data_IF_800219401928
#
_entry.id   IF_800219401928
#
_cell.length_a   1.000
_cell.length_b   1.000
_cell.length_c   1.000
_cell.angle_alpha   90.00
_cell.angle_beta   90.00
_cell.angle_gamma   90.00
#
_symmetry.space_group_name_H-M   'P 1'
#
loop_
_entity.id
_entity.type
_entity.pdbx_description
1 polymer ?
#
# COMPACT_ATOMS: atom_id res chain seq x y z
N UNK A 1 4.27 17.20 -0.78
CA UNK A 1 5.00 15.58 -0.97
C UNK A 1 4.51 15.02 0.58
N UNK A 2 3.93 14.09 0.78
CA UNK A 2 3.63 13.73 1.78
C UNK A 2 4.90 12.90 2.85
N UNK A 3 5.80 12.41 2.06
CA UNK A 3 7.00 12.35 2.71
C UNK A 3 7.68 12.47 3.89
N UNK A 4 7.87 14.18 4.08
CA UNK A 4 8.75 14.68 5.05
C UNK A 4 7.75 15.13 5.78
N UNK A 5 6.35 15.21 5.90
CA UNK A 5 5.33 15.62 7.17
C UNK A 5 5.49 14.33 7.81
N UNK A 6 4.54 12.83 7.47
CA UNK A 6 4.66 12.18 8.21
C UNK A 6 5.87 11.49 9.07
N UNK A 7 7.15 11.67 8.86
CA UNK A 7 8.35 11.27 9.27
C UNK A 7 7.92 12.37 10.22
N UNK A 8 8.02 13.39 9.86
CA UNK A 8 8.29 14.27 11.16
C UNK A 8 7.14 14.50 12.51
N UNK A 9 5.88 14.12 11.85
CA UNK A 9 4.96 13.91 12.83
C UNK A 9 4.73 12.92 13.61
N UNK A 10 5.77 11.96 13.84
CA UNK A 10 5.87 10.66 14.52
C UNK A 10 5.21 9.57 14.27
N UNK A 11 4.47 9.76 13.00
CA UNK A 11 3.34 8.83 12.71
C UNK A 11 3.98 7.64 11.76
N UNK A 12 4.27 6.29 12.90
CA UNK A 12 4.79 5.39 12.73
C UNK A 12 4.57 4.16 11.40
N UNK A 13 3.24 4.44 11.07
CA UNK A 13 2.53 3.63 10.06
C UNK A 13 1.85 4.54 9.29
N UNK A 14 1.87 4.57 7.95
CA UNK A 14 1.10 4.83 7.13
C UNK A 14 0.27 4.16 5.99
N UNK A 15 -1.37 4.01 6.46
CA UNK A 15 -1.91 2.64 5.49
C UNK A 15 -2.22 3.88 4.02
N UNK A 16 -1.87 2.94 3.02
CA UNK A 16 -2.62 3.27 1.36
C UNK A 16 -3.51 2.29 0.98
N UNK A 17 -5.00 2.68 0.97
CA UNK A 17 -6.17 1.82 0.28
C UNK A 17 -6.16 1.80 -1.32
N UNK A 18 -5.80 0.84 -2.21
CA UNK A 18 -6.28 0.84 -3.61
C UNK A 18 -7.24 -0.07 -3.91
N UNK A 19 -8.61 0.97 -4.32
CA UNK A 19 -9.34 0.18 -4.93
C UNK A 19 -10.15 -0.33 -6.46
N UNK A 20 -10.24 -1.27 -6.95
CA UNK A 20 -11.39 -1.32 -8.18
C UNK A 20 -12.52 -1.57 -8.13
N UNK A 21 -13.47 -1.83 -8.68
CA UNK A 21 -14.71 -2.61 -8.73
C UNK A 21 -14.88 -3.69 -7.75
N UNK A 22 -14.35 -4.68 -8.46
CA UNK A 22 -14.09 -5.79 -8.35
C UNK A 22 -12.57 -6.54 -6.90
N UNK A 23 -12.35 -5.65 -6.29
CA UNK A 23 -11.36 -5.83 -5.54
C UNK A 23 -9.99 -7.04 -5.97
N UNK A 24 -10.29 -7.71 -7.05
CA UNK A 24 -9.13 -8.59 -7.10
C UNK A 24 -8.54 -8.45 -8.19
N UNK A 25 -8.35 -7.62 -8.90
CA UNK A 25 -7.81 -7.79 -10.23
C UNK A 25 -6.89 -6.41 -10.21
N UNK A 26 -7.01 -5.37 -10.50
CA UNK A 26 -6.53 -3.93 -10.48
C UNK A 26 -5.86 -3.10 -9.17
N UNK A 27 -6.71 -3.34 -8.22
CA UNK A 27 -6.32 -3.02 -6.83
C UNK A 27 -5.38 -4.10 -6.40
N UNK A 28 -5.48 -5.35 -6.64
CA UNK A 28 -4.35 -6.66 -6.18
C UNK A 28 -2.68 -5.88 -6.65
N UNK A 29 -3.00 -5.85 -8.44
CA UNK A 29 -1.90 -5.52 -8.89
C UNK A 29 -0.76 -4.76 -8.49
N UNK A 30 -1.83 -3.05 -8.32
CA UNK A 30 -1.24 -1.48 -8.25
C UNK A 30 -0.68 -1.95 -6.64
N UNK A 31 -1.50 -2.61 -5.63
CA UNK A 31 -0.80 -2.67 -4.28
C UNK A 31 0.27 -3.23 -3.89
N UNK A 32 0.77 -4.61 -5.06
CA UNK A 32 1.94 -5.35 -4.98
C UNK A 32 2.99 -4.23 -5.50
N UNK A 33 3.25 -3.53 -7.04
CA UNK A 33 3.77 -2.64 -7.48
C UNK A 33 4.04 -1.75 -6.73
N UNK A 34 3.00 -0.83 -6.19
CA UNK A 34 3.67 0.12 -5.53
C UNK A 34 4.44 -0.52 -4.11
N UNK A 35 4.32 -1.70 -3.06
CA UNK A 35 4.91 -2.18 -2.26
C UNK A 35 6.50 -2.26 -2.50
N UNK A 36 6.41 -2.93 -3.62
CA UNK A 36 7.50 -3.36 -4.38
C UNK A 36 8.28 -1.73 -4.60
N UNK A 37 8.26 -0.83 -4.91
CA UNK A 37 8.65 0.58 -5.35
C UNK A 37 8.82 0.88 -4.22
N UNK A 38 8.38 1.02 -3.12
CA UNK A 38 8.33 1.34 -1.59
C UNK A 38 9.49 0.90 -0.97
N UNK A 39 9.69 -0.75 -1.27
CA UNK A 39 10.75 -1.40 -0.46
C UNK A 39 12.06 -1.05 -1.46
N UNK A 40 11.97 -0.85 -2.57
CA UNK A 40 13.35 -0.63 -3.42
C UNK A 40 14.02 0.77 -3.22
N UNK A 41 13.09 2.10 -1.98
CA UNK A 41 13.69 2.93 -1.50
C UNK A 41 13.91 2.86 -0.46
N UNK A 42 13.65 1.78 0.17
CA UNK A 42 14.54 1.70 1.86
C UNK A 42 12.88 1.45 2.49
N UNK A 43 11.98 1.82 2.19
CA UNK A 43 10.77 1.72 3.05
C UNK A 43 10.17 0.43 3.45
N UNK A 44 9.70 -0.22 4.48
CA UNK A 44 9.28 -1.38 5.20
C UNK A 44 7.88 -1.31 4.95
N UNK A 45 6.84 -1.78 3.99
CA UNK A 45 6.00 -2.05 3.69
C UNK A 45 5.07 -3.52 3.10
N UNK A 46 3.97 -3.11 3.72
CA UNK A 46 3.14 -4.52 4.27
C UNK A 46 1.62 -4.41 3.08
N UNK A 47 1.77 -5.53 2.06
CA UNK A 47 0.23 -5.49 1.22
C UNK A 47 -1.20 -6.85 1.75
N UNK A 48 -1.81 -5.93 2.27
CA UNK A 48 -2.79 -6.68 2.54
C UNK A 48 -4.32 -6.52 1.25
N UNK A 49 -4.53 -8.00 0.94
CA UNK A 49 -5.81 -7.36 -0.05
C UNK A 49 -7.27 -8.24 0.73
N UNK A 50 -8.23 -7.44 1.09
CA UNK A 50 -9.33 -7.58 1.63
C UNK A 50 -10.25 -8.24 0.82
N UNK A 51 -10.42 -8.79 -0.60
CA UNK A 51 -11.01 -9.06 -1.25
C UNK A 51 -10.85 -10.30 -1.95
N UNK A 52 -9.54 -10.72 -1.49
CA UNK A 52 -8.69 -12.00 -2.01
C UNK A 52 -9.09 -13.03 -1.06
N UNK A 53 -10.23 -14.32 -1.04
CA UNK A 53 -10.17 -15.22 -0.37
C UNK A 53 -11.58 -15.38 0.39
N UNK A 54 -12.42 -14.15 -0.33
CA UNK A 54 -14.10 -14.37 0.14
C UNK A 54 -14.53 -15.07 -0.79
N UNK A 55 -14.52 -16.30 -0.47
CA UNK A 55 -15.88 -16.85 -1.31
C UNK A 55 -16.70 -17.73 -0.15
#
# INVERSE_FOLDING_TARGET
MVKPGYVREGKRLATVAIGCTGGKHRSTAMAVELARRLRAVGIASQVLHRDLGKE
#
